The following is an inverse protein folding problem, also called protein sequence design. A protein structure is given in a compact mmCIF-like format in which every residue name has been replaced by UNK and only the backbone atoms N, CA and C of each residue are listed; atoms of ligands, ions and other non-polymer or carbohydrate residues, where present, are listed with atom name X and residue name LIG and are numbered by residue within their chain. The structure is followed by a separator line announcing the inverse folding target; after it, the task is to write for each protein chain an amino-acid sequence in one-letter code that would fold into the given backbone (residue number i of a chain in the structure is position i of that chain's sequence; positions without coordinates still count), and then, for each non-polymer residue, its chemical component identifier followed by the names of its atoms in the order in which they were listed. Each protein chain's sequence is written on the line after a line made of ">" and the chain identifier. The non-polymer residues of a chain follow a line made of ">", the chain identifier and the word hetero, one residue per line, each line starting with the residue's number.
data_IF_075540211114
#
_entry.id   IF_075540211114
#
_cell.length_a   1.000
_cell.length_b   1.000
_cell.length_c   1.000
_cell.angle_alpha   90.00
_cell.angle_beta   90.00
_cell.angle_gamma   90.00
#
_symmetry.space_group_name_H-M   'P 1'
#
loop_
_entity.id
_entity.type
_entity.pdbx_description
1 polymer ?
#
# COMPACT_ATOMS: atom_id res chain seq x y z
N UNK A 1 13.19 -4.19 -0.38
CA UNK A 1 13.04 -4.54 1.16
C UNK A 1 13.75 -4.13 2.24
N UNK A 2 14.94 -4.49 2.10
CA UNK A 2 15.89 -4.12 3.01
C UNK A 2 16.28 -2.40 2.92
N UNK A 3 15.98 -2.43 1.63
CA UNK A 3 16.12 -0.05 1.32
C UNK A 3 14.84 0.70 1.73
N UNK A 4 14.06 0.11 1.79
CA UNK A 4 12.75 1.19 2.84
C UNK A 4 13.14 0.53 4.11
N UNK A 5 13.32 -0.23 4.90
CA UNK A 5 13.16 -0.91 6.13
C UNK A 5 14.83 0.33 6.59
N UNK A 6 15.64 0.09 6.00
CA UNK A 6 16.87 0.87 6.54
C UNK A 6 16.60 2.30 6.21
N UNK A 7 16.20 3.01 6.01
CA UNK A 7 15.71 4.36 5.12
C UNK A 7 14.68 4.96 6.55
N UNK A 8 13.67 3.89 6.87
CA UNK A 8 13.02 4.07 7.81
C UNK A 8 13.33 3.99 9.40
N UNK A 9 14.65 3.43 9.56
CA UNK A 9 15.43 3.58 10.56
C UNK A 9 16.18 4.41 10.54
N UNK A 10 16.68 5.10 9.74
CA UNK A 10 17.06 6.39 9.60
C UNK A 10 16.73 7.65 10.24
N UNK A 11 15.32 7.88 9.32
CA UNK A 11 14.36 8.82 9.95
C UNK A 11 13.98 8.90 11.43
N UNK A 12 14.19 7.70 12.00
CA UNK A 12 14.27 7.12 13.07
C UNK A 12 12.47 6.53 13.25
N UNK A 13 12.17 5.61 13.53
CA UNK A 13 10.77 4.81 14.10
C UNK A 13 9.53 5.70 14.91
N UNK A 14 9.88 6.65 15.07
CA UNK A 14 9.35 7.84 16.27
C UNK A 14 8.64 9.11 15.34
N UNK A 15 9.54 9.22 14.30
CA UNK A 15 9.52 10.51 13.85
C UNK A 15 8.58 10.68 12.35
N UNK A 16 7.85 9.32 12.10
CA UNK A 16 6.93 9.51 10.99
C UNK A 16 5.60 8.58 11.78
N UNK A 17 4.52 9.82 11.14
CA UNK A 17 2.90 8.96 11.50
C UNK A 17 2.22 8.32 10.58
N UNK A 18 2.82 8.35 9.20
CA UNK A 18 2.20 7.80 7.86
C UNK A 18 3.02 8.08 6.64
N UNK A 19 2.37 6.73 5.87
CA UNK A 19 2.89 7.09 4.26
C UNK A 19 2.03 7.10 3.26
N UNK A 20 2.64 8.16 2.05
CA UNK A 20 2.11 8.10 0.83
C UNK A 20 2.62 6.83 -0.18
N UNK A 21 2.28 6.12 -0.66
CA UNK A 21 2.94 5.75 -1.81
C UNK A 21 2.66 5.62 -3.24
N UNK A 22 3.56 6.15 -3.91
CA UNK A 22 3.75 6.27 -5.40
C UNK A 22 4.09 5.15 -6.39
N UNK A 23 4.04 5.77 -7.81
CA UNK A 23 4.34 5.25 -8.81
C UNK A 23 3.80 3.81 -8.68
N UNK A 24 2.61 3.43 -8.70
CA UNK A 24 2.59 2.08 -8.32
C UNK A 24 2.15 1.33 -9.60
N UNK A 25 1.92 1.75 -11.30
CA UNK A 25 1.37 1.65 -12.05
C UNK A 25 2.90 1.64 -12.56
N UNK A 26 4.45 1.65 -12.19
CA UNK A 26 5.46 0.88 -12.38
C UNK A 26 5.90 -0.11 -11.53
N UNK A 27 4.88 -0.61 -10.89
CA UNK A 27 5.35 -1.31 -9.82
C UNK A 27 4.00 -3.13 -10.21
N UNK A 28 4.58 -4.35 -10.46
CA UNK A 28 3.57 -5.53 -10.58
C UNK A 28 2.76 -6.29 -9.74
N UNK A 29 3.68 -5.79 -8.10
CA UNK A 29 2.92 -6.31 -6.97
C UNK A 29 3.54 -5.49 -5.89
N UNK A 30 1.98 -5.42 -4.78
CA UNK A 30 2.18 -4.41 -3.61
C UNK A 30 2.43 -5.27 -2.29
N UNK A 31 3.21 -6.70 -2.59
CA UNK A 31 3.73 -7.38 -1.67
C UNK A 31 4.74 -6.83 -0.91
N UNK A 32 5.70 -5.84 -1.58
CA UNK A 32 6.64 -5.31 -0.43
C UNK A 32 6.16 -4.15 0.29
N UNK A 33 4.99 -3.44 0.16
CA UNK A 33 4.74 -2.12 0.17
C UNK A 33 3.43 -2.55 1.77
N UNK A 34 2.95 -3.55 1.69
CA UNK A 34 2.17 -4.21 2.39
C UNK A 34 3.08 -5.18 3.72
N UNK A 35 3.88 -5.87 3.28
CA UNK A 35 4.87 -5.86 4.25
C UNK A 35 5.91 -5.12 5.09
N UNK A 36 6.23 -4.08 4.60
CA UNK A 36 6.79 -2.99 4.75
C UNK A 36 5.85 -2.01 6.23
N UNK A 37 4.86 -1.69 5.59
CA UNK A 37 3.63 -1.60 6.43
C UNK A 37 3.16 -2.53 7.75
N UNK A 38 3.33 -3.55 7.91
CA UNK A 38 3.31 -4.26 8.66
C UNK A 38 4.52 -4.24 9.92
N UNK A 39 5.44 -3.81 9.69
CA UNK A 39 6.89 -4.07 10.08
C UNK A 39 6.71 -2.94 10.58
N UNK A 40 6.80 -1.34 10.11
CA UNK A 40 6.73 0.17 10.83
C UNK A 40 5.80 0.77 11.47
N UNK A 41 4.46 -0.31 11.20
CA UNK A 41 2.87 0.23 11.51
C UNK A 41 2.40 1.73 11.15
N UNK A 42 3.32 1.86 10.28
CA UNK A 42 3.01 3.69 9.81
C UNK A 42 1.39 3.23 9.20
N UNK A 43 0.48 4.41 9.16
CA UNK A 43 -0.67 4.50 8.60
C UNK A 43 -0.31 4.56 6.76
N UNK A 44 -0.85 3.88 6.38
CA UNK A 44 -0.91 4.52 4.51
C UNK A 44 -1.94 5.40 4.39
N UNK A 45 -2.06 6.47 3.73
CA UNK A 45 -3.53 7.28 3.92
C UNK A 45 -3.67 7.94 2.50
N UNK A 46 -2.45 7.61 1.16
CA UNK A 46 -2.66 7.83 -0.23
C UNK A 46 -1.71 6.73 -1.15
N UNK A 47 -2.57 6.63 -2.07
CA UNK A 47 -1.69 6.22 -3.33
C UNK A 47 -1.55 6.47 -4.60
N UNK A 48 -0.85 6.88 -5.24
CA UNK A 48 -0.68 7.09 -6.54
C UNK A 48 -0.53 6.03 -7.77
N UNK A 49 -1.00 6.01 -8.80
CA UNK A 49 -0.94 5.09 -9.94
C UNK A 49 -0.97 5.90 -11.05
N UNK A 50 -0.41 6.75 -10.96
CA UNK A 50 0.05 7.14 -12.56
C UNK A 50 0.67 8.79 -12.44
N UNK A 51 -0.17 9.24 -13.50
CA UNK A 51 0.83 10.99 -13.68
C UNK A 51 -0.64 11.52 -13.49
N UNK A 52 -1.78 11.49 -13.88
CA UNK A 52 -2.73 12.14 -13.63
C UNK A 52 -3.64 12.68 -12.49
N UNK A 53 -3.85 13.78 -12.05
CA UNK A 53 -4.77 14.30 -10.89
C UNK A 53 -5.73 14.65 -11.33
N UNK A 54 -7.23 14.17 -10.62
CA UNK A 54 -7.20 13.37 -9.49
C UNK A 54 -6.96 11.79 -9.56
N UNK A 55 -7.31 11.47 -10.95
CA UNK A 55 -7.77 10.14 -11.42
C UNK A 55 -7.06 9.09 -10.72
N UNK A 56 -5.75 9.43 -11.11
CA UNK A 56 -4.65 8.40 -10.49
C UNK A 56 -4.13 8.20 -8.84
N UNK A 57 -4.19 9.78 -7.94
CA UNK A 57 -4.12 10.00 -6.80
C UNK A 57 -5.11 9.90 -5.49
N UNK A 58 -5.67 8.79 -5.46
CA UNK A 58 -6.74 8.35 -4.38
C UNK A 58 -6.30 7.90 -2.90
N UNK A 59 -7.28 8.48 -2.30
CA UNK A 59 -7.11 7.64 -1.11
C UNK A 59 -6.72 6.70 -0.57
N UNK A 60 -5.70 6.34 0.14
CA UNK A 60 -5.35 4.09 0.38
C UNK A 60 -6.66 3.85 0.80
N UNK A 61 -7.17 3.01 0.19
CA UNK A 61 -8.26 2.09 0.33
C UNK A 61 -8.40 0.21 -0.10
N UNK A 62 -9.08 -0.70 0.49
CA UNK A 62 -9.10 -1.91 0.51
C UNK A 62 -8.96 -1.74 -1.37
N UNK A 63 -10.39 -1.25 -1.53
CA UNK A 63 -10.95 -1.28 -3.29
C UNK A 63 -9.68 -0.97 -4.42
N UNK A 64 -8.67 -0.41 -3.90
CA UNK A 64 -7.62 0.39 -4.48
C UNK A 64 -6.44 -0.89 -4.23
N UNK A 65 -6.11 -1.55 -3.40
CA UNK A 65 -5.05 -2.51 -2.74
C UNK A 65 -5.32 -3.72 -3.55
N UNK A 66 -6.14 -4.41 -3.15
CA UNK A 66 -6.83 -5.93 -3.40
C UNK A 66 -6.87 -6.15 -5.18
N UNK A 67 -6.60 -5.29 -5.96
CA UNK A 67 -6.56 -5.36 -7.14
C UNK A 67 -4.89 -5.73 -7.77
N UNK A 68 -4.10 -4.87 -6.83
CA UNK A 68 -3.14 -5.08 -6.92
C UNK A 68 -2.27 -5.92 -6.33
N UNK A 69 -3.15 -7.22 -5.77
CA UNK A 69 -2.67 -8.41 -4.61
C UNK A 69 -2.64 -9.25 -5.67
N UNK A 70 -1.54 -9.49 -6.73
CA UNK A 70 -1.38 -10.97 -7.02
C UNK A 70 -0.78 -12.09 -6.42
N UNK A 71 -1.12 -13.35 -7.01
CA UNK A 71 -0.77 -14.57 -6.05
C UNK A 71 -1.13 -14.97 -4.74
N UNK A 72 -2.63 -14.32 -4.54
CA UNK A 72 -3.45 -15.02 -4.01
C UNK A 72 -5.02 -14.71 -4.29
N UNK A 73 -5.58 -16.13 -4.18
CA UNK A 73 -7.07 -16.26 -4.70
C UNK A 73 -8.09 -15.69 -3.41
N UNK A 74 -8.59 -14.32 -3.93
CA UNK A 74 -9.47 -13.53 -3.00
C UNK A 74 -10.82 -14.37 -2.75
N UNK A 75 -10.87 -14.85 -2.32
CA UNK A 75 -12.59 -15.68 -1.86
C UNK A 75 -13.42 -13.86 -1.51
N UNK A 76 -13.96 -13.68 -2.15
CA UNK A 76 -14.78 -12.26 -2.34
C UNK A 76 -16.17 -12.44 -1.40
N UNK A 77 -16.61 -13.59 -1.39
CA UNK A 77 -17.60 -14.46 -0.69
C UNK A 77 -17.38 -13.73 1.02
N UNK A 78 -16.32 -13.98 1.07
CA UNK A 78 -16.08 -13.54 3.01
C UNK A 78 -15.84 -12.04 3.16
N UNK A 79 -16.11 -11.62 2.20
CA UNK A 79 -15.75 -9.91 2.49
C UNK A 79 -17.36 -9.39 2.10
N UNK A 80 -18.20 -9.87 1.42
CA UNK A 80 -19.58 -9.78 1.02
C UNK A 80 -20.52 -11.02 1.03
N UNK A 81 -20.88 -11.03 2.73
CA UNK A 81 -21.65 -12.21 3.12
C UNK A 81 -23.18 -12.20 2.20
N UNK A 82 -23.26 -13.10 1.57
CA UNK A 82 -24.60 -12.93 0.40
C UNK A 82 -25.92 -12.65 1.91
N UNK A 83 -26.65 -12.11 2.24
CA UNK A 83 -27.58 -12.67 2.81
C UNK A 83 -28.53 -13.13 2.43
#
# INVERSE_FOLDING_TARGET
>A
MGDLLSQYEEFGSHALDAVIVTKLDETTTIGNILTFLDKSRLALLYMADGQEIPEDFAQAEASVLLPRLKLFSLDASHFFPSH
#
